data_IF_015093746255
#
_entry.id   IF_015093746255
#
_cell.length_a   1.000
_cell.length_b   1.000
_cell.length_c   1.000
_cell.angle_alpha   90.00
_cell.angle_beta   90.00
_cell.angle_gamma   90.00
#
_symmetry.space_group_name_H-M   'P 1'
#
loop_
_entity.id
_entity.type
_entity.pdbx_description
1 polymer ?
#
# COMPACT_ATOMS: atom_id res chain seq x y z
N UNK A 1 25.40 -13.63 21.55
CA UNK A 1 24.82 -12.08 21.20
C UNK A 1 23.54 -12.28 20.17
N UNK A 2 22.23 -11.67 20.87
CA UNK A 2 21.25 -11.87 19.99
C UNK A 2 21.12 -10.50 19.48
N UNK A 3 21.55 -10.65 18.28
CA UNK A 3 21.11 -9.23 17.34
C UNK A 3 20.00 -9.00 17.09
N UNK A 4 19.27 -7.53 18.44
CA UNK A 4 17.73 -7.82 17.98
C UNK A 4 17.91 -6.81 16.26
N UNK A 5 17.41 -7.44 15.37
CA UNK A 5 17.16 -7.11 14.07
C UNK A 5 15.83 -5.84 14.41
N UNK A 6 15.56 -4.79 14.20
CA UNK A 6 14.34 -3.69 14.30
C UNK A 6 14.40 -3.96 12.80
N UNK A 7 13.45 -4.56 12.65
CA UNK A 7 12.52 -4.64 10.88
C UNK A 7 11.98 -2.94 11.00
N UNK A 8 12.17 -2.25 10.32
CA UNK A 8 11.01 -0.83 9.78
C UNK A 8 10.03 -1.91 9.51
N UNK A 9 9.00 -1.35 9.27
CA UNK A 9 7.47 -1.53 8.63
C UNK A 9 7.54 -1.72 7.40
N UNK A 10 7.13 -2.58 6.68
CA UNK A 10 7.53 -2.50 5.40
C UNK A 10 6.69 -1.30 4.89
N UNK A 11 7.46 -0.17 3.62
CA UNK A 11 7.21 0.57 3.66
C UNK A 11 5.37 1.03 2.43
N UNK A 12 4.84 0.02 1.88
CA UNK A 12 3.52 -0.10 1.43
C UNK A 12 2.59 -0.58 2.57
N UNK A 13 2.43 -1.05 3.46
CA UNK A 13 1.66 -1.13 4.60
C UNK A 13 1.77 -0.07 5.76
N UNK A 14 2.60 0.77 5.59
CA UNK A 14 2.71 2.15 6.11
C UNK A 14 2.24 2.74 5.88
N UNK A 15 2.32 3.52 4.63
CA UNK A 15 1.53 4.30 3.35
C UNK A 15 -0.03 3.69 3.68
N UNK A 16 -0.51 2.40 3.48
CA UNK A 16 -1.80 2.40 3.10
C UNK A 16 -2.46 2.73 4.37
N UNK A 17 -2.11 2.38 5.45
CA UNK A 17 -2.98 2.45 6.81
C UNK A 17 -2.82 4.23 6.98
N UNK A 18 -2.07 4.75 6.50
CA UNK A 18 -2.25 6.37 6.71
C UNK A 18 -3.25 7.09 5.90
N UNK A 19 -3.03 6.62 4.29
CA UNK A 19 -3.70 6.82 3.56
C UNK A 19 -5.10 6.26 4.18
N UNK A 20 -5.59 5.10 4.39
CA UNK A 20 -6.70 4.55 5.42
C UNK A 20 -7.45 5.71 6.27
N UNK A 21 -6.51 6.20 7.54
CA UNK A 21 -6.94 6.99 8.37
C UNK A 21 -6.90 8.63 7.93
N UNK A 22 -6.11 9.15 6.50
CA UNK A 22 -7.07 10.45 6.48
C UNK A 22 -7.40 10.42 5.15
N UNK A 23 -8.33 9.09 4.58
CA UNK A 23 -9.61 8.80 4.12
C UNK A 23 -10.90 8.72 5.45
N UNK A 24 -10.79 9.19 6.26
CA UNK A 24 -11.70 8.63 7.24
C UNK A 24 -12.51 7.21 7.09
N UNK A 25 -11.46 6.11 6.74
CA UNK A 25 -11.68 4.98 6.84
C UNK A 25 -11.58 4.38 8.52
N UNK A 26 -12.64 3.90 9.38
CA UNK A 26 -12.78 3.62 10.66
C UNK A 26 -13.10 2.06 10.63
N UNK A 27 -12.25 1.35 10.97
CA UNK A 27 -12.38 -0.36 10.94
C UNK A 27 -11.31 -0.99 9.67
N UNK A 28 -11.94 -1.99 9.75
CA UNK A 28 -10.90 -3.08 9.25
C UNK A 28 -10.63 -2.63 7.47
N UNK A 29 -9.48 -2.83 7.35
CA UNK A 29 -9.29 -2.27 5.61
C UNK A 29 -8.78 -3.88 4.81
N UNK A 30 -9.16 -4.47 4.14
CA UNK A 30 -8.71 -5.47 3.18
C UNK A 30 -7.51 -5.34 2.10
N UNK A 31 -6.25 -6.24 2.48
CA UNK A 31 -5.27 -5.94 1.78
C UNK A 31 -5.24 -7.42 1.19
N UNK A 32 -5.62 -7.14 -0.09
CA UNK A 32 -5.72 -8.26 -1.37
C UNK A 32 -4.81 -8.29 -1.39
N UNK A 33 -2.92 -8.09 -1.87
CA UNK A 33 -1.73 -8.28 -2.00
C UNK A 33 -0.43 -7.31 -1.01
N UNK A 34 0.14 -7.91 -1.17
CA UNK A 34 1.26 -6.95 -0.57
C UNK A 34 2.57 -7.90 -1.56
N UNK A 35 3.48 -8.26 -0.46
CA UNK A 35 4.88 -8.98 -1.17
C UNK A 35 4.40 -9.91 -2.51
N UNK A 36 4.90 -9.95 -3.22
CA UNK A 36 4.82 -11.17 -4.65
C UNK A 36 6.04 -11.90 -4.80
N UNK A 37 5.96 -13.14 -5.28
CA UNK A 37 7.28 -13.53 -5.77
C UNK A 37 7.36 -13.35 -6.99
N UNK A 38 8.41 -13.68 -7.97
CA UNK A 38 8.79 -13.37 -9.32
C UNK A 38 7.50 -14.47 -9.84
N UNK A 39 7.28 -15.53 -9.62
CA UNK A 39 6.36 -16.32 -10.16
C UNK A 39 4.75 -16.25 -10.43
N UNK A 40 4.14 -15.45 -8.66
CA UNK A 40 3.36 -14.78 -8.73
C UNK A 40 3.07 -13.50 -9.36
N UNK A 41 4.09 -12.65 -9.25
CA UNK A 41 3.85 -11.34 -10.28
C UNK A 41 4.00 -11.53 -11.57
N UNK A 42 4.44 -12.37 -12.26
CA UNK A 42 4.31 -13.04 -13.50
C UNK A 42 2.94 -13.27 -13.92
N UNK A 43 2.43 -14.14 -13.03
CA UNK A 43 1.12 -14.96 -13.11
C UNK A 43 0.08 -13.74 -13.40
N UNK A 44 0.05 -12.79 -12.43
CA UNK A 44 -1.22 -11.88 -12.55
C UNK A 44 0.07 -10.52 -13.58
N UNK A 45 -0.02 -10.77 -14.71
CA UNK A 45 1.06 -9.69 -15.23
C UNK A 45 1.44 -9.18 -14.89
N UNK A 46 2.29 -8.78 -13.72
CA UNK A 46 2.58 -7.46 -13.35
C UNK A 46 3.99 -6.89 -13.47
N UNK A 47 3.99 -5.79 -13.29
CA UNK A 47 5.40 -5.39 -13.82
C UNK A 47 6.69 -5.89 -13.51
N UNK A 48 7.81 -6.16 -14.75
CA UNK A 48 8.81 -6.83 -14.01
C UNK A 48 10.26 -6.12 -13.17
N UNK A 49 9.90 -4.28 -12.64
CA UNK A 49 10.26 -3.54 -11.73
C UNK A 49 9.18 -3.42 -10.62
N UNK A 50 7.85 -4.23 -10.38
CA UNK A 50 6.88 -3.92 -9.79
C UNK A 50 7.90 -3.74 -8.18
N UNK A 51 6.96 -2.99 -7.39
CA UNK A 51 7.69 -2.91 -5.79
C UNK A 51 6.89 -3.80 -4.70
N UNK A 52 5.69 -4.55 -5.00
CA UNK A 52 5.17 -6.27 -4.60
C UNK A 52 6.67 -6.32 -4.47
N UNK A 53 7.27 -6.92 -5.43
CA UNK A 53 8.73 -7.90 -5.11
C UNK A 53 9.52 -7.34 -4.43
N UNK A 54 9.37 -6.15 -3.35
CA UNK A 54 10.37 -5.42 -2.44
C UNK A 54 9.22 -6.01 -1.47
N UNK A 55 8.42 -6.15 -0.84
CA UNK A 55 7.26 -5.61 -0.32
C UNK A 55 7.20 -4.56 -0.33
N UNK A 56 7.51 -3.34 -0.76
CA UNK A 56 7.20 -2.05 -1.05
C UNK A 56 5.96 -1.25 -1.51
N UNK A 57 4.89 -2.74 -2.08
CA UNK A 57 3.71 -1.86 -2.31
C UNK A 57 2.41 -3.02 -1.75
N UNK A 58 0.91 -2.55 -1.78
CA UNK A 58 0.25 -3.00 -1.30
C UNK A 58 -1.22 -2.94 -2.17
N UNK A 59 -2.22 -3.81 -2.30
CA UNK A 59 -3.49 -3.12 -2.89
C UNK A 59 -4.41 -3.30 -2.33
N UNK A 60 -5.43 -2.44 -1.76
CA UNK A 60 -6.65 -2.20 -0.82
C UNK A 60 -7.75 -2.27 -1.60
N UNK A 61 -8.21 -3.02 -0.74
CA UNK A 61 -9.55 -2.98 -1.08
C UNK A 61 -10.76 -1.99 -1.02
N UNK A 62 -10.99 -0.91 -1.63
CA UNK A 62 -12.24 0.00 -1.43
C UNK A 62 -13.08 -0.30 -1.95
N UNK A 63 -14.16 0.07 -1.23
CA UNK A 63 -15.58 0.01 -1.68
C UNK A 63 -16.36 0.80 -2.75
N UNK A 64 -16.98 0.39 -4.03
CA UNK A 64 -16.88 1.80 -5.00
C UNK A 64 -16.84 3.19 -4.76
N UNK A 65 -17.79 3.87 -3.87
CA UNK A 65 -18.16 4.64 -3.41
C UNK A 65 -16.72 5.17 -2.55
N UNK A 66 -16.14 4.80 -1.82
CA UNK A 66 -14.68 5.47 -1.21
C UNK A 66 -13.44 5.25 -2.03
N UNK A 67 -13.59 4.70 -3.53
CA UNK A 67 -12.36 4.81 -4.32
C UNK A 67 -11.84 6.18 -4.24
N UNK A 68 -12.42 6.86 -5.17
CA UNK A 68 -12.31 8.65 -4.79
C UNK A 68 -11.56 8.98 -3.84
N UNK A 69 -12.08 8.91 -2.81
CA UNK A 69 -11.42 10.02 -1.62
C UNK A 69 -10.46 9.11 -1.00
N UNK A 70 -9.94 7.77 -1.16
CA UNK A 70 -8.88 6.72 -0.97
C UNK A 70 -7.99 7.12 -1.79
N UNK A 71 -8.37 7.44 -3.08
CA UNK A 71 -7.67 7.47 -4.13
C UNK A 71 -6.56 9.10 -3.86
N UNK A 72 -7.65 9.96 -3.62
CA UNK A 72 -7.05 11.33 -3.26
C UNK A 72 -6.29 11.53 -2.31
N UNK A 73 -6.56 10.96 -0.99
CA UNK A 73 -5.54 11.04 0.29
C UNK A 73 -4.22 10.40 -0.27
N UNK A 74 -4.19 9.04 -0.86
CA UNK A 74 -2.93 8.21 -1.35
C UNK A 74 -2.17 9.44 -2.59
N UNK A 75 -2.62 10.14 -3.27
CA UNK A 75 -2.27 11.09 -4.23
C UNK A 75 -1.35 12.43 -3.26
N UNK A 76 -2.61 12.94 -2.60
CA UNK A 76 -2.09 14.09 -1.38
C UNK A 76 -0.87 13.92 -0.58
N UNK A 77 -0.90 12.04 0.36
CA UNK A 77 0.19 11.69 0.28
C UNK A 77 1.42 11.97 -0.06
N UNK A 78 1.45 11.62 -1.14
CA UNK A 78 2.68 11.35 -2.18
C UNK A 78 3.98 10.95 -1.38
N UNK A 79 3.77 9.52 -1.31
CA UNK A 79 4.88 9.11 -0.54
C UNK A 79 5.09 8.01 -2.02
N UNK A 80 4.83 7.70 -3.03
CA UNK A 80 5.39 7.48 -3.71
C UNK A 80 4.27 6.98 -4.59
N UNK A 81 4.20 5.65 -5.57
CA UNK A 81 2.97 5.22 -6.83
C UNK A 81 1.87 4.99 -6.10
N UNK A 82 0.56 5.79 -6.75
CA UNK A 82 -0.59 5.31 -6.29
C UNK A 82 -1.59 4.90 -7.87
N UNK A 83 -1.86 3.35 -7.83
CA UNK A 83 -2.74 2.69 -9.07
C UNK A 83 -3.81 2.63 -8.60
N UNK A 84 -5.13 3.60 -9.24
CA UNK A 84 -6.42 3.90 -8.93
C UNK A 84 -7.04 2.18 -10.08
N UNK A 85 -7.84 1.28 -9.49
CA UNK A 85 -8.35 0.58 -10.48
C UNK A 85 -10.08 0.07 -9.72
N UNK A 86 -11.17 1.47 -10.03
CA UNK A 86 -11.83 1.81 -9.46
C UNK A 86 -13.21 0.40 -10.18
N UNK A 87 -12.95 0.05 -11.55
CA UNK A 87 -13.37 -1.27 -12.22
C UNK A 87 -13.07 -2.43 -11.20
N UNK A 88 -12.10 -2.44 -10.70
CA UNK A 88 -11.62 -3.52 -10.14
C UNK A 88 -11.86 -3.60 -8.88
N UNK A 89 -12.61 -2.60 -7.99
CA UNK A 89 -12.61 -2.38 -6.55
C UNK A 89 -11.52 -2.29 -5.83
N UNK A 90 -9.97 -1.63 -6.14
CA UNK A 90 -8.83 -1.55 -5.55
C UNK A 90 -8.14 -0.27 -5.66
N UNK A 91 -7.10 -0.10 -4.45
CA UNK A 91 -6.43 1.11 -4.93
C UNK A 91 -4.67 0.82 -4.79
N UNK A 92 -4.17 0.76 -5.42
CA UNK A 92 -2.75 0.32 -5.55
C UNK A 92 -2.05 1.26 -4.53
N UNK A 93 -0.83 0.97 -3.80
CA UNK A 93 0.06 2.18 -3.02
C UNK A 93 1.19 1.53 -2.79
N UNK A 94 2.37 2.41 -3.29
CA UNK A 94 3.66 1.71 -3.47
C UNK A 94 4.64 2.73 -2.54
N UNK A 95 5.47 2.18 -2.27
CA UNK A 95 7.08 3.42 -2.19
C UNK A 95 7.95 3.78 -2.89
N UNK A 96 7.77 3.45 -4.46
CA UNK A 96 8.36 3.80 -5.65
C UNK A 96 8.46 5.47 -5.87
N UNK A 97 8.71 6.44 -7.02
CA UNK A 97 8.49 7.08 -7.46
C UNK A 97 6.76 7.70 -7.23
N UNK A 98 6.89 8.96 -7.39
CA UNK A 98 5.82 9.48 -6.73
C UNK A 98 4.93 9.71 -8.29
N UNK A 99 4.08 8.88 -8.57
CA UNK A 99 3.23 8.79 -10.07
C UNK A 99 1.70 8.43 -9.81
N UNK A 100 0.86 8.24 -10.76
CA UNK A 100 -0.53 7.79 -10.25
C UNK A 100 -0.57 7.29 -11.94
N UNK A 101 -1.67 6.06 -11.93
CA UNK A 101 -1.96 5.29 -13.42
C UNK A 101 -3.33 4.87 -12.95
N UNK A 102 -4.01 3.93 -14.08
CA UNK A 102 -5.07 3.25 -14.38
C UNK A 102 -6.60 4.28 -14.00
N UNK A 103 -7.69 4.00 -13.61
CA UNK A 103 -8.90 4.52 -13.93
C UNK A 103 -9.04 5.90 -12.77
N UNK A 104 -8.03 6.78 -12.75
CA UNK A 104 -7.68 7.69 -12.28
C UNK A 104 -8.93 9.01 -12.79
N UNK A 105 -9.62 9.42 -11.31
CA UNK A 105 -10.50 10.28 -12.07
C UNK A 105 -9.91 11.47 -12.21
N UNK A 106 -10.99 12.27 -13.53
CA UNK A 106 -10.63 13.68 -14.21
C UNK A 106 -9.73 14.59 -12.86
N UNK A 107 -10.67 15.11 -12.16
CA UNK A 107 -10.77 15.33 -10.80
C UNK A 107 -9.26 15.54 -10.10
N UNK A 108 -8.57 14.20 -10.16
CA UNK A 108 -7.74 13.44 -9.56
C UNK A 108 -6.41 13.61 -10.50
N UNK A 109 -6.57 13.46 -11.24
CA UNK A 109 -5.69 13.76 -12.53
C UNK A 109 -4.85 15.22 -12.48
N UNK A 110 -5.23 16.03 -12.47
CA UNK A 110 -5.27 17.53 -12.31
C UNK A 110 -4.60 17.59 -11.09
N UNK A 111 -4.86 16.78 -9.83
CA UNK A 111 -3.58 17.07 -8.50
C UNK A 111 -2.01 17.48 -9.08
N UNK A 112 -1.72 18.71 -8.48
CA UNK A 112 -0.37 18.48 -8.47
C UNK A 112 0.69 16.85 -8.23
N UNK A 113 1.32 16.57 -8.67
CA UNK A 113 2.10 15.54 -7.93
C UNK A 113 2.80 16.58 -6.92
N UNK A 114 2.51 16.05 -5.63
CA UNK A 114 3.27 16.65 -4.53
C UNK A 114 4.85 16.22 -4.42
N UNK A 115 5.32 17.33 -3.88
CA UNK A 115 7.03 16.56 -3.50
C UNK A 115 7.14 15.82 -2.32
N UNK A 116 7.52 15.03 -1.90
CA UNK A 116 7.27 13.76 -1.09
C UNK A 116 7.24 14.67 0.02
N UNK A 117 6.30 15.03 0.53
CA UNK A 117 5.60 14.95 2.46
C UNK A 117 6.58 14.25 3.00
N UNK A 118 7.11 14.93 4.49
CA UNK A 118 8.34 14.17 5.73
C UNK A 118 7.27 13.27 6.24
N UNK A 119 8.28 12.14 6.13
CA UNK A 119 8.17 10.72 6.43
C UNK A 119 7.78 11.19 7.67
N UNK A 120 5.92 10.85 8.21
CA UNK A 120 5.89 10.96 10.13
C UNK A 120 6.04 9.34 10.52
N UNK A 121 7.22 9.42 11.28
CA UNK A 121 7.01 8.13 11.70
C UNK A 121 5.82 7.88 12.41
N UNK A 122 4.82 6.64 11.90
CA UNK A 122 3.92 6.27 12.68
C UNK A 122 4.17 5.55 13.83
N UNK A 123 3.38 5.98 15.03
CA UNK A 123 3.61 5.44 16.25
C UNK A 123 2.63 3.76 15.93
N UNK A 124 3.36 2.91 16.05
CA UNK A 124 2.49 1.62 15.87
C UNK A 124 2.86 0.76 16.93
N UNK A 125 2.68 1.40 18.31
CA UNK A 125 2.27 0.45 19.43
C UNK A 125 0.88 -0.50 19.71
N UNK A 126 0.42 -0.36 18.58
CA UNK A 126 0.13 -1.45 17.62
C UNK A 126 1.02 -1.69 16.50
N UNK A 127 1.24 -3.19 16.78
CA UNK A 127 2.44 -3.68 15.53
C UNK A 127 1.55 -4.62 14.83
N UNK A 128 0.96 -4.25 13.34
CA UNK A 128 -0.02 -5.13 13.12
C UNK A 128 0.90 -5.98 11.80
N UNK A 129 1.79 -5.37 11.38
CA UNK A 129 2.61 -6.15 10.86
C UNK A 129 3.61 -7.22 11.25
N UNK A 130 4.06 -6.97 12.35
CA UNK A 130 4.60 -8.09 13.37
C UNK A 130 3.63 -8.93 13.74
N UNK A 131 2.28 -9.15 13.63
CA UNK A 131 1.56 -9.71 13.66
C UNK A 131 1.22 -10.42 12.46
N UNK A 132 0.98 -10.01 11.41
CA UNK A 132 0.79 -10.70 9.96
C UNK A 132 2.08 -11.42 9.84
N UNK A 133 3.10 -10.99 9.75
CA UNK A 133 4.26 -11.78 9.90
C UNK A 133 4.74 -12.99 10.82
N UNK A 134 4.09 -12.55 12.01
CA UNK A 134 3.85 -14.14 12.47
C UNK A 134 3.42 -15.01 11.84
N UNK A 135 2.01 -14.37 11.93
CA UNK A 135 0.16 -15.08 11.21
C UNK A 135 0.78 -15.76 9.92
N UNK A 136 1.81 -15.52 9.03
CA UNK A 136 2.23 -15.98 8.10
C UNK A 136 3.31 -17.11 8.15
N UNK A 137 4.17 -16.92 9.17
CA UNK A 137 5.25 -17.89 9.80
C UNK A 137 4.45 -18.82 10.10
N UNK A 138 3.38 -18.92 10.63
CA UNK A 138 2.73 -19.81 11.47
C UNK A 138 1.94 -20.81 10.23
N UNK A 139 1.49 -20.21 9.22
CA UNK A 139 0.55 -20.73 8.64
C UNK A 139 1.54 -21.93 7.32
N UNK A 140 3.09 -21.96 7.46
CA UNK A 140 4.01 -22.70 6.98
C UNK A 140 4.65 -24.35 7.76
N UNK A 141 4.17 -24.03 8.87
CA UNK A 141 4.39 -25.33 9.80
C UNK A 141 3.38 -26.12 9.68
N UNK A 142 3.63 -27.14 8.70
CA UNK A 142 2.54 -28.24 9.08
C UNK A 142 3.44 -29.28 8.37
#
# INVERSE_FOLDING_TARGET
>A
MRRTIRASPAPGMTAAAEVAQRAGLTGEITILSGYRTPETNYAVHGAGDSQHLRAGAVDVMVAPDRIAAFGEQALRLGRGGVGIYGSRGFVHVDSGPVRRWGDVPAELQSLPIAAGGPRRRLDLTFDPVSRLAEAWAKTRIR
#
